data_IF_194188800602
#
_entry.id   IF_194188800602
#
_cell.length_a   1.000
_cell.length_b   1.000
_cell.length_c   1.000
_cell.angle_alpha   90.00
_cell.angle_beta   90.00
_cell.angle_gamma   90.00
#
_symmetry.space_group_name_H-M   'P 1'
#
loop_
_entity.id
_entity.type
_entity.pdbx_description
1 polymer ?
#
# COMPACT_ATOMS: atom_id res chain seq x y z
N UNK A 1 14.24 -25.26 10.56
CA UNK A 1 13.53 -24.29 10.88
C UNK A 1 14.10 -22.66 10.24
N UNK A 2 14.00 -22.26 9.42
CA UNK A 2 14.03 -20.66 9.06
C UNK A 2 13.16 -20.10 10.30
N UNK A 3 13.40 -19.40 11.12
CA UNK A 3 12.35 -18.22 11.68
C UNK A 3 12.28 -16.89 10.74
N UNK A 4 10.98 -17.33 10.18
CA UNK A 4 10.63 -16.22 9.11
C UNK A 4 10.04 -15.25 10.60
N UNK A 5 11.00 -13.91 10.68
CA UNK A 5 9.58 -12.81 11.29
C UNK A 5 8.22 -13.05 10.49
N UNK A 6 7.34 -13.06 10.99
CA UNK A 6 6.20 -12.75 10.20
C UNK A 6 6.66 -10.77 10.88
N UNK A 7 7.03 -10.31 10.13
CA UNK A 7 6.97 -9.06 10.38
C UNK A 7 5.13 -9.13 9.60
N UNK A 8 4.38 -8.56 10.13
CA UNK A 8 2.75 -8.58 9.59
C UNK A 8 3.05 -7.24 8.54
N UNK A 9 4.25 -7.17 7.85
CA UNK A 9 3.74 -7.07 6.45
C UNK A 9 2.18 -7.50 6.22
N UNK A 10 1.32 -6.95 6.66
CA UNK A 10 -0.15 -7.19 6.25
C UNK A 10 -0.12 -8.56 5.37
N UNK A 11 -0.29 -9.33 5.85
CA UNK A 11 -1.37 -10.57 4.79
C UNK A 11 -2.26 -9.81 4.13
N UNK A 12 -2.08 -9.55 3.11
CA UNK A 12 -3.14 -8.73 1.91
C UNK A 12 -3.90 -9.92 2.31
N UNK A 13 -4.87 -9.86 3.14
CA UNK A 13 -6.36 -10.27 3.95
C UNK A 13 -6.94 -9.22 2.73
N UNK A 14 -7.29 -10.41 2.00
CA UNK A 14 -8.45 -10.07 0.88
C UNK A 14 -9.71 -9.39 1.74
N UNK A 15 -10.13 -8.28 1.81
CA UNK A 15 -11.57 -8.03 2.06
C UNK A 15 -12.68 -8.61 1.31
N UNK A 16 -13.39 -9.67 2.25
CA UNK A 16 -14.01 -10.50 1.50
C UNK A 16 -15.37 -9.79 1.93
N UNK A 17 -15.95 -8.89 0.97
CA UNK A 17 -17.50 -8.47 1.30
C UNK A 17 -18.06 -9.48 0.87
N UNK A 18 -19.42 -9.16 1.63
CA UNK A 18 -20.60 -10.28 1.31
C UNK A 18 -21.06 -10.19 -0.03
N UNK A 19 -22.16 -10.91 -0.53
CA UNK A 19 -23.08 -10.90 -1.74
C UNK A 19 -23.12 -9.04 -1.89
N UNK A 20 -22.25 -8.69 -2.57
CA UNK A 20 -22.22 -7.00 -3.24
C UNK A 20 -22.25 -7.20 -5.03
N UNK A 21 -23.60 -6.40 -5.51
CA UNK A 21 -23.54 -6.24 -6.52
C UNK A 21 -23.13 -4.44 -7.11
N UNK A 22 -21.77 -4.23 -7.66
CA UNK A 22 -21.37 -3.31 -8.30
C UNK A 22 -22.09 -2.78 -9.90
N UNK A 23 -22.35 -1.66 -9.69
CA UNK A 23 -22.79 -0.97 -11.12
C UNK A 23 -21.89 0.69 -11.12
N UNK A 24 -21.26 0.59 -12.27
CA UNK A 24 -20.38 1.71 -12.76
C UNK A 24 -21.23 2.16 -13.82
N UNK A 25 -21.73 3.74 -13.90
CA UNK A 25 -22.44 3.89 -14.81
C UNK A 25 -21.60 4.87 -16.12
N UNK A 26 -21.01 5.19 -16.47
CA UNK A 26 -19.72 5.82 -17.03
C UNK A 26 -20.12 6.95 -18.25
N UNK A 27 -19.64 8.16 -18.00
CA UNK A 27 -20.04 8.96 -19.00
C UNK A 27 -18.86 8.79 -20.18
N UNK A 28 -19.16 9.03 -21.60
CA UNK A 28 -18.35 8.60 -22.39
C UNK A 28 -18.74 9.66 -23.59
N UNK A 29 -19.51 10.73 -23.29
CA UNK A 29 -20.06 11.90 -23.88
C UNK A 29 -19.06 12.79 -24.53
N UNK A 30 -18.83 13.49 -25.71
CA UNK A 30 -18.52 14.65 -26.06
C UNK A 30 -17.67 15.51 -25.33
N UNK A 31 -18.32 16.22 -24.25
CA UNK A 31 -17.54 16.75 -23.04
C UNK A 31 -16.48 16.40 -22.56
N UNK A 32 -16.55 15.02 -22.04
CA UNK A 32 -15.65 14.44 -21.32
C UNK A 32 -14.63 13.60 -22.35
N UNK A 33 -14.47 13.44 -23.37
CA UNK A 33 -13.25 13.25 -23.98
C UNK A 33 -13.05 12.11 -23.98
N UNK A 34 -11.75 11.61 -24.89
CA UNK A 34 -10.97 10.29 -25.18
C UNK A 34 -9.88 10.01 -23.56
N UNK A 35 -9.41 11.13 -23.48
CA UNK A 35 -8.40 10.74 -22.55
C UNK A 35 -9.00 11.07 -21.19
N UNK A 36 -10.14 11.62 -20.99
CA UNK A 36 -11.01 11.79 -19.48
C UNK A 36 -11.47 10.10 -19.35
N UNK A 37 -12.37 9.91 -20.43
CA UNK A 37 -13.01 8.40 -20.69
C UNK A 37 -11.81 7.65 -20.07
N UNK A 38 -11.08 7.57 -20.64
CA UNK A 38 -9.76 6.53 -20.12
C UNK A 38 -9.46 6.61 -19.01
N UNK A 39 -9.37 7.69 -18.39
CA UNK A 39 -8.94 7.59 -16.90
C UNK A 39 -10.12 7.30 -15.91
N UNK A 40 -11.73 7.36 -16.54
CA UNK A 40 -13.06 6.60 -15.65
C UNK A 40 -12.49 5.17 -15.90
N UNK A 41 -12.19 4.58 -17.23
CA UNK A 41 -11.77 3.19 -17.08
C UNK A 41 -10.99 2.68 -16.00
N UNK A 42 -10.04 3.63 -16.20
CA UNK A 42 -9.00 3.31 -15.17
C UNK A 42 -9.25 3.15 -13.81
N UNK A 43 -10.46 4.32 -13.33
CA UNK A 43 -10.77 4.32 -12.17
C UNK A 43 -11.62 2.88 -11.66
N UNK A 44 -12.61 2.55 -12.71
CA UNK A 44 -13.15 0.77 -12.29
C UNK A 44 -12.45 0.10 -12.15
N UNK A 45 -11.46 -0.12 -12.81
CA UNK A 45 -10.23 -1.40 -13.15
C UNK A 45 -9.70 -1.01 -11.45
N UNK A 46 -9.29 0.13 -11.15
CA UNK A 46 -7.94 0.28 -9.89
C UNK A 46 -9.35 -0.09 -8.78
N UNK A 47 -10.57 0.41 -8.29
CA UNK A 47 -11.34 0.71 -7.70
C UNK A 47 -11.84 -1.26 -7.71
N UNK A 48 -12.35 -2.13 -8.30
CA UNK A 48 -12.39 -3.50 -8.61
C UNK A 48 -11.34 -4.23 -7.97
N UNK A 49 -9.77 -3.89 -8.51
CA UNK A 49 -8.77 -4.64 -7.87
C UNK A 49 -8.39 -3.92 -6.72
N UNK A 50 -8.45 -3.28 -6.24
CA UNK A 50 -8.85 -3.14 -4.41
C UNK A 50 -9.45 -3.69 -3.59
N UNK A 51 -10.47 -4.05 -4.30
CA UNK A 51 -11.81 -4.80 -3.95
C UNK A 51 -11.15 -6.29 -3.24
N UNK A 52 -10.52 -6.69 -4.03
CA UNK A 52 -9.78 -8.07 -4.31
C UNK A 52 -10.12 -9.13 -4.35
N UNK A 53 -12.08 -9.41 -4.08
CA UNK A 53 -12.68 -10.35 -4.68
C UNK A 53 -14.04 -10.71 -5.37
N UNK A 54 -13.52 -10.75 -6.73
CA UNK A 54 -14.62 -10.96 -7.44
C UNK A 54 -15.33 -12.23 -7.54
N UNK A 55 -16.27 -12.25 -7.64
CA UNK A 55 -17.11 -14.12 -7.87
C UNK A 55 -16.57 -14.32 -9.22
N UNK A 56 -16.08 -15.53 -9.06
CA UNK A 56 -16.05 -16.49 -10.08
C UNK A 56 -17.26 -17.33 -10.37
N UNK A 57 -18.03 -17.22 -10.13
CA UNK A 57 -19.08 -17.35 -10.23
C UNK A 57 -20.17 -16.83 -10.44
N UNK A 58 -21.46 -16.18 -11.45
CA UNK A 58 -22.31 -15.25 -11.48
C UNK A 58 -23.65 -15.94 -10.16
N UNK A 59 -23.47 -16.86 -9.98
CA UNK A 59 -24.64 -17.44 -8.91
C UNK A 59 -24.28 -17.67 -7.87
N UNK A 60 -22.81 -17.73 -7.38
CA UNK A 60 -22.04 -17.43 -5.88
C UNK A 60 -22.95 -16.64 -5.25
N UNK A 61 -23.19 -16.98 -3.81
CA UNK A 61 -24.15 -16.71 -2.79
C UNK A 61 -22.97 -15.40 -2.44
N UNK A 62 -21.44 -15.51 -2.53
CA UNK A 62 -20.22 -14.45 -2.11
C UNK A 62 -19.43 -14.48 -2.75
N UNK A 63 -18.64 -12.80 -2.90
CA UNK A 63 -17.78 -12.18 -3.45
C UNK A 63 -18.80 -11.26 -4.36
N UNK A 64 -18.12 -10.10 -5.10
CA UNK A 64 -18.30 -9.07 -5.93
C UNK A 64 -18.69 -9.55 -7.39
N UNK A 65 -19.90 -9.15 -7.72
CA UNK A 65 -20.07 -9.21 -9.18
C UNK A 65 -19.86 -7.29 -9.60
N UNK A 66 -19.64 -7.58 -11.40
CA UNK A 66 -19.68 -5.89 -11.11
C UNK A 66 -19.89 -5.82 -12.49
N UNK A 67 -21.18 -4.84 -13.17
CA UNK A 67 -21.24 -4.16 -14.20
C UNK A 67 -20.88 -2.99 -14.52
N UNK A 68 -20.99 -2.31 -15.77
CA UNK A 68 -20.43 -0.97 -16.74
C UNK A 68 -21.43 -0.80 -17.32
N UNK A 69 -22.19 0.10 -17.23
CA UNK A 69 -22.35 0.89 -18.18
C UNK A 69 -21.86 2.68 -18.61
N UNK A 70 -21.55 2.51 -20.02
CA UNK A 70 -20.93 3.63 -20.77
C UNK A 70 -22.67 3.98 -21.29
N UNK A 71 -22.59 5.07 -21.36
CA UNK A 71 -23.71 5.99 -21.98
C UNK A 71 -23.17 7.35 -23.17
N UNK A 72 -23.35 7.77 -23.99
CA UNK A 72 -23.93 9.25 -24.48
C UNK A 72 -24.82 9.72 -25.23
N UNK A 73 -25.42 9.36 -26.16
CA UNK A 73 -26.46 9.88 -26.73
C UNK A 73 -27.42 8.83 -26.96
N UNK A 74 -28.86 9.31 -26.96
CA UNK A 74 -29.55 7.73 -27.04
C UNK A 74 -29.82 7.42 -27.67
N UNK A 75 -30.32 5.81 -26.79
CA UNK A 75 -29.87 4.41 -27.74
C UNK A 75 -28.21 3.91 -27.94
N UNK A 76 -27.41 4.69 -27.39
CA UNK A 76 -25.81 4.24 -27.58
C UNK A 76 -25.37 3.68 -25.92
N UNK A 77 -25.56 2.41 -25.95
CA UNK A 77 -25.44 2.01 -24.93
C UNK A 77 -24.85 0.77 -24.62
N UNK A 78 -23.21 0.87 -24.20
CA UNK A 78 -22.24 -0.67 -24.35
C UNK A 78 -22.36 -0.75 -23.12
N UNK A 79 -22.38 -2.10 -22.38
CA UNK A 79 -23.10 -2.61 -20.93
C UNK A 79 -22.21 -3.94 -20.90
N UNK A 80 -21.57 -4.04 -19.78
CA UNK A 80 -20.98 -5.47 -19.44
C UNK A 80 -21.50 -5.68 -18.09
N UNK A 81 -22.53 -6.65 -18.42
CA UNK A 81 -23.91 -7.48 -17.69
C UNK A 81 -22.85 -7.93 -16.09
N UNK A 82 -23.84 -8.10 -15.20
CA UNK A 82 -23.23 -8.55 -14.09
C UNK A 82 -23.40 -9.76 -14.07
N UNK A 83 -24.10 -10.34 -15.01
CA UNK A 83 -24.02 -11.60 -15.04
C UNK A 83 -23.51 -12.40 -15.89
N UNK A 84 -22.83 -11.26 -16.84
CA UNK A 84 -21.76 -12.14 -18.01
C UNK A 84 -20.92 -13.46 -17.92
N UNK A 85 -21.30 -14.58 -18.21
CA UNK A 85 -20.51 -15.95 -17.79
C UNK A 85 -19.50 -15.76 -18.23
N UNK A 86 -18.99 -14.81 -19.30
CA UNK A 86 -17.36 -14.72 -19.55
C UNK A 86 -16.20 -13.80 -19.02
N UNK A 87 -17.05 -13.10 -17.88
CA UNK A 87 -16.10 -12.39 -16.58
C UNK A 87 -16.45 -12.66 -15.40
N UNK A 88 -15.62 -13.72 -15.69
CA UNK A 88 -15.54 -14.93 -14.41
C UNK A 88 -14.30 -14.66 -13.36
N UNK A 89 -13.52 -13.45 -14.06
CA UNK A 89 -12.26 -13.37 -13.00
C UNK A 89 -11.89 -12.17 -13.51
N UNK A 90 -10.81 -11.20 -12.49
CA UNK A 90 -10.27 -9.64 -12.97
C UNK A 90 -9.70 -9.30 -13.74
N UNK A 91 -8.92 -10.80 -14.63
CA UNK A 91 -8.21 -10.42 -16.25
C UNK A 91 -9.17 -10.03 -17.11
N UNK A 92 -10.42 -10.71 -17.15
CA UNK A 92 -11.08 -10.38 -18.48
C UNK A 92 -12.14 -9.79 -18.10
N UNK A 93 -12.04 -9.10 -16.71
CA UNK A 93 -12.84 -8.22 -16.68
C UNK A 93 -12.53 -6.75 -16.89
N UNK A 94 -10.91 -6.65 -16.38
CA UNK A 94 -9.74 -5.45 -17.00
C UNK A 94 -10.05 -5.33 -18.50
N UNK A 95 -10.10 -6.41 -19.08
CA UNK A 95 -9.84 -6.70 -21.33
C UNK A 95 -11.32 -6.15 -20.88
N UNK A 96 -12.39 -6.88 -20.66
CA UNK A 96 -13.46 -5.96 -21.23
C UNK A 96 -13.81 -4.79 -21.30
N UNK A 97 -13.37 -4.22 -19.57
CA UNK A 97 -13.45 -2.53 -19.41
C UNK A 97 -12.55 -1.72 -20.19
N UNK A 98 -11.34 -2.38 -20.56
CA UNK A 98 -10.29 -1.91 -21.90
C UNK A 98 -10.61 -1.82 -23.49
N UNK A 99 -11.51 -2.59 -23.58
CA UNK A 99 -11.92 -2.76 -24.84
C UNK A 99 -13.04 -1.72 -25.05
N UNK A 100 -13.81 -1.20 -24.06
CA UNK A 100 -15.21 0.08 -24.20
C UNK A 100 -14.30 0.70 -24.89
N UNK A 101 -15.10 1.32 -26.20
CA UNK A 101 -15.19 2.47 -27.08
C UNK A 101 -15.58 3.66 -26.63
N UNK A 102 -14.85 4.53 -26.54
CA UNK A 102 -15.26 6.53 -26.33
C UNK A 102 -16.87 6.46 -27.63
N UNK A 103 -17.60 6.95 -27.32
CA UNK A 103 -18.83 6.55 -28.20
C UNK A 103 -18.92 8.48 -29.22
N UNK A 104 -18.40 8.93 -28.09
CA UNK A 104 -18.51 10.54 -28.39
C UNK A 104 -20.06 10.75 -28.64
N UNK A 105 -20.10 11.92 -27.88
CA UNK A 105 -22.00 12.16 -28.12
C UNK A 105 -22.84 13.09 -27.04
N UNK A 106 -23.77 13.22 -27.40
CA UNK A 106 -23.96 13.91 -26.08
C UNK A 106 -24.36 13.57 -24.53
N UNK A 107 -25.14 13.80 -23.67
CA UNK A 107 -25.08 13.06 -22.54
C UNK A 107 -26.64 13.01 -21.77
N UNK A 108 -27.20 11.54 -22.13
CA UNK A 108 -28.01 10.97 -21.73
C UNK A 108 -28.28 10.34 -20.54
N UNK A 109 -27.86 10.82 -19.09
CA UNK A 109 -27.58 10.47 -17.68
C UNK A 109 -29.34 10.12 -17.41
N UNK A 110 -30.06 10.76 -17.30
CA UNK A 110 -31.32 10.48 -16.33
C UNK A 110 -31.52 8.84 -17.79
N UNK A 111 -32.05 8.66 -18.93
CA UNK A 111 -31.89 7.60 -20.04
C UNK A 111 -30.94 6.49 -19.77
N UNK A 112 -29.76 6.70 -19.26
CA UNK A 112 -28.68 5.76 -18.85
C UNK A 112 -29.17 5.14 -17.41
N UNK A 113 -29.55 5.97 -16.69
CA UNK A 113 -29.58 5.60 -15.46
C UNK A 113 -31.06 4.45 -15.65
N UNK A 114 -32.10 4.49 -16.29
CA UNK A 114 -33.49 3.80 -16.42
C UNK A 114 -32.47 2.39 -17.01
N UNK A 115 -32.12 2.56 -18.09
CA UNK A 115 -31.21 1.71 -18.91
C UNK A 115 -30.52 0.54 -17.76
N UNK A 116 -29.76 1.32 -17.03
CA UNK A 116 -28.54 0.13 -15.95
C UNK A 116 -29.46 0.03 -15.31
N UNK A 117 -30.48 0.27 -14.58
CA UNK A 117 -31.93 -0.57 -13.72
C UNK A 117 -32.40 -2.02 -14.40
N UNK A 118 -33.00 -1.38 -15.48
CA UNK A 118 -34.08 -2.18 -16.05
C UNK A 118 -33.33 -3.33 -16.50
N UNK A 119 -31.85 -3.24 -17.23
CA UNK A 119 -31.09 -4.26 -18.15
C UNK A 119 -29.98 -5.38 -17.35
N UNK A 120 -29.28 -4.41 -16.14
CA UNK A 120 -28.44 -4.88 -15.08
C UNK A 120 -28.93 -5.29 -14.00
N UNK A 121 -29.71 -4.35 -13.30
CA UNK A 121 -30.13 -4.35 -11.80
C UNK A 121 -31.27 -5.22 -12.04
N UNK A 122 -32.63 -5.10 -12.16
CA UNK A 122 -34.00 -5.23 -11.84
C UNK A 122 -34.06 -6.80 -11.43
N UNK A 123 -33.58 -7.37 -12.79
CA UNK A 123 -33.75 -8.81 -13.15
C UNK A 123 -32.44 -9.93 -12.88
N UNK A 124 -31.02 -8.99 -12.45
CA UNK A 124 -30.47 -9.55 -12.12
C UNK A 124 -29.19 -9.49 -10.75
N UNK A 125 -30.11 -8.60 -10.00
CA UNK A 125 -29.41 -8.39 -8.75
C UNK A 125 -29.60 -9.72 -7.92
N UNK A 126 -28.80 -10.29 -7.04
CA UNK A 126 -29.11 -11.42 -6.12
C UNK A 126 -29.72 -11.21 -5.10
N UNK A 127 -30.83 -11.93 -5.02
CA UNK A 127 -32.10 -11.86 -3.73
C UNK A 127 -30.87 -11.24 -1.94
N UNK A 128 -29.94 -11.76 -1.66
CA UNK A 128 -29.26 -11.28 -0.39
C UNK A 128 -28.28 -10.38 -0.36
N UNK A 129 -27.78 -9.76 -2.03
CA UNK A 129 -27.07 -8.83 -2.17
C UNK A 129 -27.67 -7.20 -2.20
N UNK A 130 -26.58 -6.85 -1.40
CA UNK A 130 -26.81 -4.98 -2.00
C UNK A 130 -26.52 -4.57 -3.31
N UNK A 131 -26.70 -3.66 -4.19
CA UNK A 131 -26.49 -3.27 -5.10
C UNK A 131 -26.09 -1.80 -4.96
N UNK A 132 -24.42 -1.69 -4.91
CA UNK A 132 -23.77 -0.52 -5.00
C UNK A 132 -23.75 0.21 -6.59
N UNK A 133 -24.42 1.40 -6.74
CA UNK A 133 -24.41 2.05 -8.34
C UNK A 133 -23.42 3.47 -8.08
N UNK A 134 -22.42 3.63 -9.38
CA UNK A 134 -21.43 4.56 -9.07
C UNK A 134 -21.73 5.15 -10.33
N UNK A 135 -22.30 6.49 -10.28
CA UNK A 135 -22.41 7.17 -11.38
C UNK A 135 -21.11 8.20 -11.65
N UNK A 136 -20.47 8.62 -12.82
CA UNK A 136 -19.36 9.44 -13.00
C UNK A 136 -19.91 10.27 -14.29
N UNK A 137 -20.32 11.24 -13.75
CA UNK A 137 -20.17 12.39 -14.95
C UNK A 137 -19.68 13.86 -14.95
N UNK A 138 -19.90 14.26 -15.76
CA UNK A 138 -19.06 16.20 -15.39
C UNK A 138 -20.54 17.04 -15.18
N UNK A 139 -21.92 16.06 -14.89
CA UNK A 139 -23.02 16.63 -14.43
C UNK A 139 -24.12 17.44 -15.35
N UNK A 140 -23.31 17.52 -16.43
CA UNK A 140 -24.18 18.24 -17.68
C UNK A 140 -24.73 16.73 -18.25
N UNK A 141 -26.21 17.17 -18.45
CA UNK A 141 -27.40 15.89 -19.35
C UNK A 141 -28.14 17.41 -20.68
N UNK A 142 -28.02 16.53 -21.49
CA UNK A 142 -29.11 16.96 -22.56
C UNK A 142 -30.40 17.40 -22.31
N UNK A 143 -30.66 18.80 -22.41
CA UNK A 143 -32.27 18.86 -22.31
C UNK A 143 -32.99 18.45 -22.83
N UNK A 144 -32.99 17.49 -23.96
CA UNK A 144 -33.95 16.56 -24.90
C UNK A 144 -33.96 15.36 -24.02
N UNK A 145 -33.10 14.95 -23.00
CA UNK A 145 -33.21 13.96 -22.16
C UNK A 145 -34.51 14.27 -20.93
N UNK A 146 -35.04 13.04 -20.65
CA UNK A 146 -36.26 13.07 -19.38
C UNK A 146 -35.70 13.20 -18.19
N UNK A 147 -35.87 14.21 -17.35
CA UNK A 147 -35.06 14.66 -16.00
C UNK A 147 -35.79 14.23 -15.25
N UNK A 148 -37.59 13.94 -15.39
CA UNK A 148 -38.28 12.89 -14.40
C UNK A 148 -37.22 11.55 -13.99
N UNK A 149 -36.36 10.89 -14.36
CA UNK A 149 -35.63 9.94 -14.74
C UNK A 149 -34.04 9.80 -13.67
N UNK A 150 -33.90 10.77 -13.28
CA UNK A 150 -32.64 11.33 -12.35
C UNK A 150 -32.91 10.44 -11.30
N UNK A 151 -34.35 10.75 -11.20
CA UNK A 151 -34.04 9.66 -9.49
C UNK A 151 -34.42 8.29 -9.67
N UNK A 152 -34.58 7.86 -11.01
CA UNK A 152 -35.08 6.52 -11.39
C UNK A 152 -34.42 5.03 -10.21
N UNK A 153 -33.57 5.14 -9.65
CA UNK A 153 -32.57 4.55 -9.51
C UNK A 153 -33.25 4.07 -7.55
N UNK A 154 -33.81 5.33 -7.28
CA UNK A 154 -33.95 5.28 -5.93
C UNK A 154 -34.78 5.20 -4.62
N UNK A 155 -35.81 4.60 -6.25
CA UNK A 155 -37.20 4.07 -5.95
C UNK A 155 -36.51 2.70 -5.16
N UNK A 156 -36.10 1.69 -5.45
CA UNK A 156 -35.79 0.66 -4.85
C UNK A 156 -34.75 1.12 -4.06
N UNK A 157 -35.25 0.15 -2.54
CA UNK A 157 -34.37 0.34 -1.11
C UNK A 157 -33.16 -0.33 -1.49
N UNK A 158 -32.78 -1.34 -1.82
CA UNK A 158 -31.85 -1.97 -2.27
C UNK A 158 -30.59 -1.49 -2.92
N UNK A 159 -30.68 -0.04 -3.56
CA UNK A 159 -30.06 0.07 -4.45
C UNK A 159 -29.70 1.35 -4.07
N UNK A 160 -27.97 1.51 -3.92
CA UNK A 160 -27.04 2.64 -3.10
C UNK A 160 -26.31 3.30 -4.07
N UNK A 161 -26.75 4.24 -4.42
CA UNK A 161 -26.31 5.34 -5.76
C UNK A 161 -25.36 6.27 -4.93
N UNK A 162 -24.07 6.56 -5.37
CA UNK A 162 -23.08 7.42 -5.23
C UNK A 162 -22.86 8.12 -6.93
N UNK A 163 -22.87 9.10 -6.33
CA UNK A 163 -22.63 10.45 -7.99
C UNK A 163 -21.35 10.55 -7.03
N UNK A 164 -20.55 10.87 -8.43
CA UNK A 164 -19.06 11.61 -8.51
C UNK A 164 -19.27 12.66 -9.72
N UNK A 165 -19.35 13.97 -8.94
CA UNK A 165 -19.14 14.73 -10.50
C UNK A 165 -18.07 15.28 -10.81
N UNK A 166 -17.46 15.57 -11.59
CA UNK A 166 -16.25 16.23 -12.21
C UNK A 166 -15.87 16.80 -13.38
N UNK A 167 -15.41 17.74 -13.09
CA UNK A 167 -15.53 19.36 -13.62
C UNK A 167 -15.44 20.58 -12.81
N UNK A 168 -15.48 21.70 -14.27
CA UNK A 168 -16.07 23.03 -13.58
C UNK A 168 -17.54 23.29 -13.34
N UNK A 169 -18.42 21.89 -13.31
CA UNK A 169 -20.16 22.12 -13.16
C UNK A 169 -20.27 22.73 -11.51
N UNK A 170 -19.16 23.11 -10.83
CA UNK A 170 -19.16 23.88 -9.51
C UNK A 170 -19.79 25.52 -9.14
N UNK A 171 -19.21 25.44 -10.61
CA UNK A 171 -19.36 27.10 -10.81
C UNK A 171 -20.76 27.19 -10.96
N UNK A 172 -21.87 26.43 -11.10
CA UNK A 172 -23.06 26.72 -11.36
C UNK A 172 -23.77 25.64 -10.47
N UNK A 173 -25.14 26.63 -10.00
CA UNK A 173 -25.74 25.92 -9.07
C UNK A 173 -26.50 24.60 -9.28
N UNK A 174 -27.37 24.54 -10.91
CA UNK A 174 -28.19 23.78 -11.31
C UNK A 174 -27.36 22.45 -11.64
N UNK A 175 -26.23 22.70 -11.63
CA UNK A 175 -25.40 21.30 -12.13
C UNK A 175 -25.61 20.43 -10.77
N UNK A 176 -25.08 20.74 -9.79
CA UNK A 176 -24.89 20.20 -8.26
C UNK A 176 -26.24 19.61 -7.63
N UNK A 177 -27.32 20.04 -8.20
CA UNK A 177 -28.65 19.89 -7.84
C UNK A 177 -29.72 18.79 -9.04
N UNK A 178 -28.96 18.35 -9.75
CA UNK A 178 -28.36 17.15 -10.52
C UNK A 178 -28.14 15.92 -9.95
N UNK A 179 -26.28 16.32 -9.40
CA UNK A 179 -26.12 14.98 -8.95
C UNK A 179 -26.33 14.56 -7.46
N UNK A 180 -27.64 15.82 -6.87
CA UNK A 180 -27.95 15.68 -5.48
C UNK A 180 -28.97 15.09 -5.85
N UNK A 181 -29.82 14.65 -6.96
CA UNK A 181 -31.08 14.25 -7.28
C UNK A 181 -30.49 12.48 -7.74
N UNK A 182 -29.44 12.74 -9.06
CA UNK A 182 -28.85 11.08 -8.67
C UNK A 182 -28.38 10.26 -7.62
N UNK A 183 -27.86 11.04 -6.47
CA UNK A 183 -27.74 10.37 -5.22
C UNK A 183 -28.85 10.57 -4.14
N UNK A 184 -30.38 10.16 -4.79
CA UNK A 184 -30.92 10.62 -4.04
C UNK A 184 -31.26 11.39 -2.81
N UNK A 185 -30.69 12.69 -3.00
CA UNK A 185 -30.84 13.45 -2.16
C UNK A 185 -30.17 13.83 -1.03
N UNK A 186 -29.01 12.34 -0.87
CA UNK A 186 -27.76 11.63 -0.10
C UNK A 186 -26.25 12.96 -0.26
N UNK A 187 -26.38 13.93 0.49
CA UNK A 187 -24.87 14.74 0.11
C UNK A 187 -23.91 14.21 0.71
N UNK A 188 -24.14 12.76 1.21
CA UNK A 188 -22.80 12.08 1.66
C UNK A 188 -22.36 11.08 0.78
N UNK A 189 -23.11 11.13 -0.48
CA UNK A 189 -22.83 10.33 -1.76
C UNK A 189 -22.40 11.01 -2.69
N UNK A 190 -22.16 12.32 -2.12
CA UNK A 190 -22.52 13.02 -3.91
C UNK A 190 -20.09 13.05 -3.50
N UNK A 191 -19.56 13.29 -4.45
CA UNK A 191 -18.21 13.28 -4.44
C UNK A 191 -17.99 14.17 -5.77
N UNK A 192 -17.09 15.24 -5.33
CA UNK A 192 -17.11 16.74 -6.55
C UNK A 192 -15.26 16.70 -6.81
N UNK A 193 -15.10 16.53 -7.57
CA UNK A 193 -13.53 16.24 -8.30
C UNK A 193 -13.47 17.55 -9.40
N UNK A 194 -12.20 18.37 -9.08
CA UNK A 194 -11.55 19.30 -10.12
C UNK A 194 -11.66 18.58 -11.84
N UNK A 195 -11.13 17.51 -11.46
CA UNK A 195 -10.32 16.94 -12.40
C UNK A 195 -10.27 15.68 -12.38
N UNK A 196 -10.47 14.83 -13.45
CA UNK A 196 -10.44 13.11 -13.90
C UNK A 196 -9.15 13.12 -12.95
N UNK A 197 -8.20 13.52 -13.16
CA UNK A 197 -7.06 12.54 -12.79
C UNK A 197 -7.22 12.51 -11.15
N UNK A 198 -8.03 12.69 -10.12
CA UNK A 198 -8.31 12.75 -9.21
C UNK A 198 -8.89 11.27 -8.99
N UNK A 199 -10.52 11.32 -10.09
CA UNK A 199 -10.33 9.60 -9.77
C UNK A 199 -9.75 7.83 -9.28
N UNK A 200 -8.26 8.76 -9.94
CA UNK A 200 -7.34 7.72 -10.00
C UNK A 200 -6.41 8.00 -9.11
N UNK A 201 -6.60 9.23 -8.33
CA UNK A 201 -5.58 9.17 -6.98
C UNK A 201 -5.70 8.08 -6.09
N UNK A 202 -4.48 7.36 -5.13
CA UNK A 202 -4.73 6.39 -4.30
C UNK A 202 -5.44 6.56 -3.38
N UNK A 203 -5.95 7.87 -2.55
CA UNK A 203 -6.38 7.66 -1.17
C UNK A 203 -8.15 7.71 -1.68
N UNK A 204 -8.28 8.26 -3.39
CA UNK A 204 -9.62 8.53 -3.31
C UNK A 204 -10.39 6.75 -3.44
N UNK A 205 -9.58 6.31 -4.32
CA UNK A 205 -9.98 4.93 -4.22
C UNK A 205 -9.92 4.22 -2.93
N UNK A 206 -9.36 4.50 -2.48
CA UNK A 206 -9.34 3.91 -0.52
C UNK A 206 -10.37 4.45 0.07
N UNK A 207 -11.19 5.69 -0.16
CA UNK A 207 -12.17 5.98 0.50
C UNK A 207 -13.26 5.30 -0.17
N UNK A 208 -13.31 5.02 -1.58
CA UNK A 208 -14.32 4.47 -2.38
C UNK A 208 -14.21 2.86 -1.87
N UNK A 209 -12.78 2.61 -1.59
CA UNK A 209 -13.16 0.87 -1.31
C UNK A 209 -14.24 0.52 -0.05
N UNK A 210 -13.69 1.85 0.55
CA UNK A 210 -14.60 2.01 2.64
C UNK A 210 -15.99 2.11 2.15
N UNK A 211 -16.51 2.56 1.32
CA UNK A 211 -18.01 3.27 0.81
C UNK A 211 -18.77 2.14 0.18
N UNK A 212 -17.72 1.10 -0.47
CA UNK A 212 -18.63 0.11 -1.32
C UNK A 212 -18.38 -1.34 -0.34
N UNK A 213 -17.83 -1.19 0.44
CA UNK A 213 -17.68 -2.42 1.63
C UNK A 213 -17.61 -1.86 2.43
N UNK A 214 -18.61 -1.47 3.24
CA UNK A 214 -18.71 -0.67 4.71
C UNK A 214 -18.60 -1.82 6.06
N UNK A 215 -17.67 -1.61 6.85
CA UNK A 215 -17.55 -2.85 7.98
C UNK A 215 -18.83 -3.45 8.40
N UNK A 216 -20.18 -3.12 8.17
CA UNK A 216 -21.41 -4.86 8.32
C UNK A 216 -21.31 -5.32 7.45
N UNK A 217 -21.00 -5.01 6.08
CA UNK A 217 -20.66 -5.45 5.35
C UNK A 217 -19.35 -7.00 5.15
N UNK A 218 -18.92 -6.83 5.71
CA UNK A 218 -17.21 -7.55 5.88
C UNK A 218 -17.86 -8.84 5.96
N UNK A 219 -17.44 -9.99 5.28
CA UNK A 219 -18.17 -11.04 6.11
C UNK A 219 -16.74 -12.25 6.47
N UNK A 220 -15.76 -11.40 6.06
CA UNK A 220 -14.61 -12.15 6.86
C UNK A 220 -13.13 -11.66 6.34
N UNK A 221 -12.41 -11.32 6.85
CA UNK A 221 -10.88 -11.57 6.19
C UNK A 221 -10.44 -12.88 6.25
N UNK A 222 -9.87 -13.32 4.50
CA UNK A 222 -9.54 -14.56 4.17
C UNK A 222 -8.12 -14.06 4.03
N UNK A 223 -7.32 -13.75 5.14
CA UNK A 223 -5.87 -14.54 4.95
C UNK A 223 -5.46 -15.66 4.89
N UNK A 224 -4.80 -15.96 3.03
CA UNK A 224 -4.43 -17.40 3.45
C UNK A 224 -3.62 -17.95 4.35
N UNK A 225 -4.65 -19.00 4.86
CA UNK A 225 -4.07 -19.71 6.19
C UNK A 225 -2.39 -20.40 5.82
N UNK A 226 -1.57 -20.03 6.58
CA UNK A 226 -0.95 -20.31 7.46
C UNK A 226 -1.55 -19.91 8.50
N UNK A 227 -1.67 -21.17 9.76
CA UNK A 227 -2.55 -20.97 11.12
C UNK A 227 -1.76 -19.39 11.26
N UNK A 228 -2.13 -18.01 11.44
CA UNK A 228 -2.30 -16.69 12.08
C UNK A 228 -3.35 -16.76 13.11
N UNK A 229 -3.24 -17.18 14.22
CA UNK A 229 -3.42 -16.33 15.56
C UNK A 229 -3.62 -14.98 15.59
N UNK A 230 -3.63 -14.15 14.82
CA UNK A 230 -3.22 -12.92 15.16
C UNK A 230 -4.40 -12.20 16.10
N UNK A 231 -3.84 -12.45 17.29
CA UNK A 231 -4.19 -11.37 18.59
C UNK A 231 -3.17 -10.07 18.57
N UNK A 232 -3.84 -9.01 18.81
CA UNK A 232 -3.20 -7.73 18.97
C UNK A 232 -2.40 -7.92 19.73
N UNK A 233 -1.12 -8.03 19.35
CA UNK A 233 -0.05 -7.50 19.63
C UNK A 233 1.41 -8.45 18.91
N UNK A 234 2.03 -8.00 18.18
CA UNK A 234 3.22 -8.24 17.59
C UNK A 234 3.82 -9.77 18.56
N UNK A 235 3.80 -10.96 18.49
CA UNK A 235 4.20 -11.61 18.62
C UNK A 235 5.88 -12.39 18.24
N UNK A 236 6.64 -11.12 17.64
CA UNK A 236 7.95 -11.52 17.00
C UNK A 236 8.44 -12.13 18.62
N UNK A 237 9.06 -13.41 17.96
CA UNK A 237 9.55 -14.60 19.29
C UNK A 237 10.64 -13.93 20.11
N UNK A 238 11.06 -13.40 21.38
CA UNK A 238 11.81 -13.02 21.95
C UNK A 238 13.43 -13.29 20.74
N UNK A 239 14.34 -12.06 20.82
CA UNK A 239 15.73 -12.22 20.38
C UNK A 239 16.33 -14.01 21.26
N UNK A 240 15.59 -13.83 22.53
CA UNK A 240 16.52 -15.19 23.28
C UNK A 240 15.93 -16.46 23.06
N UNK A 241 14.73 -16.47 22.38
CA UNK A 241 14.15 -17.62 21.69
C UNK A 241 14.45 -18.09 20.27
N UNK A 242 15.00 -17.19 19.55
CA UNK A 242 15.82 -17.42 18.41
C UNK A 242 16.93 -16.69 17.33
N UNK A 243 17.79 -17.27 16.84
CA UNK A 243 18.77 -16.90 16.16
C UNK A 243 18.72 -15.26 15.46
N UNK A 244 19.40 -14.01 16.03
CA UNK A 244 18.86 -12.81 15.54
C UNK A 244 20.57 -12.49 15.03
N UNK A 245 20.82 -11.97 13.74
CA UNK A 245 21.82 -11.30 13.02
C UNK A 245 21.36 -10.03 12.87
N UNK A 246 22.10 -9.09 13.62
CA UNK A 246 20.93 -7.59 13.71
C UNK A 246 22.86 -7.16 12.95
N UNK A 247 22.42 -6.36 11.65
CA UNK A 247 23.65 -5.52 10.99
C UNK A 247 23.21 -3.84 11.18
N UNK A 248 23.69 -2.55 12.06
CA UNK A 248 23.64 -1.48 11.65
C UNK A 248 24.53 -1.06 10.37
N UNK A 249 23.75 -0.08 9.60
CA UNK A 249 24.36 0.45 8.75
C UNK A 249 24.12 1.99 8.90
N UNK A 250 25.33 2.64 9.40
CA UNK A 250 25.52 4.07 9.80
C UNK A 250 25.69 4.67 8.90
N UNK A 251 25.06 5.69 8.39
CA UNK A 251 25.58 6.85 7.20
C UNK A 251 26.62 7.65 8.22
N UNK A 252 27.62 7.71 7.07
CA UNK A 252 28.63 8.26 7.70
C UNK A 252 28.71 9.74 6.92
N UNK A 253 27.29 10.43 6.83
CA UNK A 253 27.14 11.88 6.17
C UNK A 253 27.77 12.57 6.65
N UNK A 254 28.66 13.58 6.00
CA UNK A 254 28.64 15.30 6.50
C UNK A 254 27.43 15.79 7.08
N UNK A 255 26.23 15.32 6.45
CA UNK A 255 24.80 15.59 6.61
C UNK A 255 24.42 15.01 8.17
N UNK A 256 24.81 14.24 8.29
CA UNK A 256 24.65 13.63 9.45
C UNK A 256 24.91 14.71 10.67
N UNK A 257 26.45 14.43 10.95
CA UNK A 257 27.18 15.42 11.28
C UNK A 257 28.14 14.65 12.68
N UNK A 258 29.25 15.30 13.46
CA UNK A 258 29.61 14.29 14.47
C UNK A 258 29.00 14.02 16.01
N UNK A 259 28.15 15.28 16.08
CA UNK A 259 27.45 15.17 17.37
C UNK A 259 26.19 13.93 17.50
N UNK A 260 25.46 13.86 15.78
CA UNK A 260 24.50 12.61 15.74
C UNK A 260 25.34 11.45 15.57
N UNK A 261 26.57 11.50 14.89
CA UNK A 261 27.13 10.17 14.75
C UNK A 261 27.69 9.59 16.01
N UNK A 262 27.90 10.53 17.25
CA UNK A 262 28.55 9.99 18.41
C UNK A 262 26.88 9.44 19.26
N UNK A 263 25.93 10.26 19.03
CA UNK A 263 24.15 9.37 19.56
C UNK A 263 24.14 8.18 18.68
N UNK A 264 24.69 8.00 17.47
CA UNK A 264 24.31 6.59 17.19
C UNK A 264 25.23 5.77 17.60
N UNK A 265 26.82 5.91 17.98
CA UNK A 265 27.23 4.57 18.70
C UNK A 265 26.77 4.77 20.38
N UNK A 266 26.27 5.42 20.71
CA UNK A 266 25.80 5.46 22.12
C UNK A 266 24.73 4.52 21.94
N UNK A 267 23.30 4.80 21.12
CA UNK A 267 22.76 3.41 20.47
C UNK A 267 22.30 2.59 20.46
N UNK A 268 23.73 2.30 19.73
CA UNK A 268 24.45 0.84 19.01
C UNK A 268 24.78 0.40 20.64
N UNK A 269 25.57 0.89 21.47
CA UNK A 269 26.17 0.36 23.01
C UNK A 269 25.06 -0.45 23.66
N UNK A 270 23.61 0.75 23.43
CA UNK A 270 22.46 0.52 24.46
C UNK A 270 22.24 -0.72 23.89
N UNK A 271 21.72 -0.98 22.91
CA UNK A 271 21.00 -1.63 22.38
C UNK A 271 22.08 -3.25 22.30
N UNK A 272 23.26 -3.53 22.40
CA UNK A 272 24.67 -4.64 22.49
C UNK A 272 24.00 -4.57 23.94
N UNK A 273 24.00 -3.88 25.18
CA UNK A 273 23.77 -4.36 26.47
C UNK A 273 22.36 -4.49 26.85
N UNK A 274 20.93 -4.10 26.33
CA UNK A 274 19.86 -5.18 25.96
C UNK A 274 19.66 -6.14 25.41
N UNK A 275 19.67 -5.99 24.61
CA UNK A 275 20.22 -7.42 23.55
C UNK A 275 20.36 -8.49 24.21
N UNK A 276 19.70 -10.13 24.20
CA UNK A 276 20.45 -11.27 25.13
C UNK A 276 21.76 -11.56 23.69
N UNK A 277 22.98 -11.77 23.78
CA UNK A 277 23.92 -12.25 23.03
C UNK A 277 24.04 -13.57 23.25
N UNK A 278 24.55 -14.19 21.90
CA UNK A 278 24.88 -15.74 21.56
C UNK A 278 25.65 -16.04 22.46
N UNK A 279 25.37 -17.36 23.03
CA UNK A 279 26.70 -17.50 24.33
C UNK A 279 28.24 -18.22 23.01
N UNK A 280 28.18 -18.67 21.36
CA UNK A 280 29.09 -18.92 20.42
C UNK A 280 28.58 -18.30 19.25
N UNK A 281 29.57 -18.87 18.54
CA UNK A 281 29.40 -18.57 17.14
C UNK A 281 28.34 -19.76 16.29
N UNK A 282 28.16 -20.47 16.80
CA UNK A 282 27.07 -21.69 16.52
C UNK A 282 25.69 -21.82 17.31
N UNK A 283 25.70 -20.86 17.97
CA UNK A 283 24.27 -20.30 18.93
C UNK A 283 22.83 -20.64 18.12
N UNK A 284 21.92 -21.35 18.20
CA UNK A 284 20.83 -21.59 17.59
C UNK A 284 19.91 -20.38 18.39
N UNK A 285 20.58 -19.75 19.07
CA UNK A 285 19.22 -18.71 19.96
C UNK A 285 20.28 -17.48 20.24
N UNK A 286 19.63 -16.46 20.76
CA UNK A 286 20.38 -14.83 20.31
C UNK A 286 20.84 -14.07 19.73
N UNK A 287 21.48 -13.30 19.98
CA UNK A 287 21.52 -11.89 18.63
C UNK A 287 23.03 -12.21 18.70
N UNK A 288 23.48 -11.35 17.70
CA UNK A 288 25.00 -11.33 16.89
C UNK A 288 24.92 -9.73 16.43
N UNK A 289 25.52 -8.91 16.37
CA UNK A 289 26.09 -7.51 16.36
C UNK A 289 26.80 -7.32 15.17
N UNK A 290 26.87 -6.85 14.16
CA UNK A 290 27.68 -6.27 13.23
C UNK A 290 27.07 -4.95 12.87
N UNK A 291 28.44 -3.66 12.83
CA UNK A 291 28.14 -2.24 12.56
C UNK A 291 29.19 -2.07 11.26
N UNK A 292 28.62 -0.84 10.49
CA UNK A 292 29.01 -0.98 9.25
C UNK A 292 28.64 0.69 9.20
N UNK A 293 29.82 1.39 9.03
CA UNK A 293 29.30 2.91 8.42
C UNK A 293 29.77 2.88 7.39
N UNK A 294 28.80 3.86 6.48
CA UNK A 294 29.01 3.72 4.87
C UNK A 294 28.99 5.34 4.12
N UNK A 295 29.52 5.74 3.27
CA UNK A 295 30.15 7.05 2.45
C UNK A 295 29.88 6.71 1.34
N UNK A 296 30.69 7.46 0.09
CA UNK A 296 30.77 6.93 -1.19
C UNK A 296 30.70 5.62 -1.42
N UNK A 297 30.40 5.59 -3.31
CA UNK A 297 30.36 3.71 -3.42
C UNK A 297 31.10 2.93 -2.96
N UNK A 298 32.61 3.51 -2.62
CA UNK A 298 33.49 2.13 -2.20
C UNK A 298 34.01 2.64 -0.98
N UNK A 299 33.42 3.59 0.08
CA UNK A 299 34.04 4.01 1.10
C UNK A 299 33.16 3.49 2.13
N UNK A 300 33.07 2.12 2.52
CA UNK A 300 32.46 1.59 3.57
C UNK A 300 33.98 0.61 4.90
N UNK A 301 33.29 1.23 6.16
CA UNK A 301 34.16 1.26 7.10
C UNK A 301 33.60 -0.10 8.08
N UNK A 302 33.95 -0.89 8.36
CA UNK A 302 33.58 -2.14 9.32
C UNK A 302 34.32 -1.44 10.32
N UNK A 303 33.15 -1.44 11.48
CA UNK A 303 33.69 -1.13 13.06
C UNK A 303 34.09 -2.73 13.45
N UNK A 304 32.84 -3.41 13.86
CA UNK A 304 32.89 -4.61 13.88
C UNK A 304 32.30 -5.75 13.04
N UNK A 305 32.51 -6.99 12.59
CA UNK A 305 31.47 -7.91 11.92
C UNK A 305 30.44 -8.69 12.58
N UNK A 306 29.91 -9.49 12.41
CA UNK A 306 29.46 -10.40 13.10
C UNK A 306 29.53 -11.47 14.53
N UNK A 307 29.32 -10.51 15.66
CA UNK A 307 30.09 -10.76 16.79
C UNK A 307 29.08 -10.90 17.84
N UNK A 308 29.53 -12.17 19.19
CA UNK A 308 28.86 -12.11 20.11
C UNK A 308 29.29 -11.58 21.44
N UNK A 309 30.12 -11.29 21.10
CA UNK A 309 31.30 -10.81 22.13
C UNK A 309 30.78 -9.07 22.29
N UNK A 310 30.82 -9.01 23.90
CA UNK A 310 30.76 -7.27 24.02
C UNK A 310 32.22 -6.13 24.10
N UNK A 311 33.10 -6.91 24.58
CA UNK A 311 34.01 -6.67 24.44
C UNK A 311 34.59 -5.73 23.02
N UNK A 312 34.41 -6.97 22.06
CA UNK A 312 34.29 -6.59 20.14
C UNK A 312 33.67 -5.48 20.34
N UNK A 313 32.62 -5.63 20.69
CA UNK A 313 31.77 -4.78 20.08
C UNK A 313 31.51 -3.34 21.00
N UNK A 314 31.61 -3.39 21.92
CA UNK A 314 32.31 -2.13 22.72
C UNK A 314 33.76 -1.46 22.59
N UNK A 315 34.83 -2.22 21.75
CA UNK A 315 36.13 -1.40 21.27
C UNK A 315 35.94 -1.24 19.64
N UNK A 316 34.77 -2.03 19.08
CA UNK A 316 35.07 -1.06 17.77
C UNK A 316 34.16 0.01 17.99
N UNK A 317 33.19 0.15 18.27
CA UNK A 317 32.14 1.51 18.36
C UNK A 317 33.13 2.27 19.07
N UNK A 318 34.03 2.32 20.04
CA UNK A 318 34.88 3.25 20.05
C UNK A 318 36.15 3.56 19.67
N UNK A 319 36.98 2.31 18.34
CA UNK A 319 37.34 2.64 17.57
C UNK A 319 36.90 3.61 16.12
N UNK A 320 36.10 3.75 15.68
CA UNK A 320 35.30 3.66 14.73
C UNK A 320 35.34 5.46 14.96
N UNK A 321 36.39 6.19 13.46
CA UNK A 321 35.87 6.95 12.98
C UNK A 321 35.52 7.93 12.15
N UNK A 322 34.39 8.77 12.34
CA UNK A 322 33.88 9.16 11.55
C UNK A 322 34.08 9.34 10.63
N UNK A 323 33.45 9.36 9.26
CA UNK A 323 34.02 9.14 7.62
C UNK A 323 34.03 10.95 7.17
N UNK A 324 32.72 11.67 7.42
CA UNK A 324 32.41 12.68 6.83
C UNK A 324 32.36 12.75 5.51
N UNK A 325 31.34 12.06 4.71
CA UNK A 325 31.61 12.00 3.28
C UNK A 325 30.46 11.92 2.55
N UNK A 326 30.16 11.39 1.74
CA UNK A 326 28.34 11.38 0.72
C UNK A 326 27.33 9.97 1.41
N UNK A 327 26.57 10.16 1.10
CA UNK A 327 25.56 8.67 1.56
C UNK A 327 25.09 8.22 0.41
N UNK A 328 25.75 7.29 -0.11
CA UNK A 328 25.26 6.09 -0.57
C UNK A 328 24.75 4.92 -0.73
N UNK A 329 23.50 4.62 0.24
CA UNK A 329 22.95 3.58 0.72
C UNK A 329 23.12 2.11 0.26
N UNK A 330 22.76 2.09 -1.66
CA UNK A 330 22.17 1.23 -2.46
C UNK A 330 23.92 0.02 -2.68
N UNK A 331 24.75 1.02 -2.70
CA UNK A 331 26.44 0.53 -2.96
C UNK A 331 26.39 -0.49 -1.29
N UNK A 332 26.29 0.45 -0.26
CA UNK A 332 26.32 -0.21 1.27
C UNK A 332 25.97 -1.31 1.76
N UNK A 333 24.53 -1.49 1.28
CA UNK A 333 23.58 -2.31 1.30
C UNK A 333 24.33 -3.89 0.66
N UNK A 334 24.96 -3.39 -1.02
CA UNK A 334 25.60 -4.70 -1.57
C UNK A 334 26.95 -5.37 -1.00
N UNK A 335 27.49 -4.12 -0.66
CA UNK A 335 28.28 -4.61 0.32
C UNK A 335 28.57 -5.10 1.86
N UNK A 336 27.43 -4.84 2.16
CA UNK A 336 27.18 -5.41 3.67
C UNK A 336 26.76 -6.89 3.22
N UNK A 337 25.73 -7.17 2.54
CA UNK A 337 25.68 -8.57 1.39
C UNK A 337 26.52 -9.79 1.62
N UNK A 338 27.97 -9.07 0.77
CA UNK A 338 28.82 -9.54 0.35
C UNK A 338 29.71 -9.65 1.30
N UNK A 339 30.12 -9.04 2.23
CA UNK A 339 31.33 -8.41 3.28
C UNK A 339 31.37 -9.55 4.50
N UNK A 340 29.56 -9.05 4.94
CA UNK A 340 29.74 -9.54 6.08
C UNK A 340 28.34 -10.55 6.32
N UNK A 341 27.43 -10.90 5.58
CA UNK A 341 26.42 -11.71 5.73
C UNK A 341 27.19 -12.53 4.58
N UNK A 342 28.18 -12.81 3.32
CA UNK A 342 28.39 -13.70 2.96
C UNK A 342 28.07 -14.38 1.90
N UNK A 343 28.28 -15.10 0.82
CA UNK A 343 27.51 -15.73 0.09
C UNK A 343 27.84 -17.24 -0.07
N UNK A 344 26.49 -18.25 -0.06
CA UNK A 344 26.99 -19.96 -0.66
C UNK A 344 27.81 -20.33 0.51
N UNK A 345 29.38 -21.04 0.02
CA UNK A 345 30.01 -21.79 1.13
C UNK A 345 30.40 -20.81 2.31
N UNK A 346 30.70 -19.49 1.77
CA UNK A 346 31.30 -18.39 2.43
C UNK A 346 30.15 -17.71 3.68
N UNK A 347 29.11 -17.92 3.88
CA UNK A 347 28.45 -17.36 4.25
C UNK A 347 28.43 -17.49 6.16
N UNK A 348 28.09 -16.20 6.50
CA UNK A 348 28.49 -15.93 7.98
C UNK A 348 27.51 -16.26 8.67
N UNK A 349 26.28 -15.70 8.34
CA UNK A 349 25.21 -15.95 8.91
C UNK A 349 24.68 -17.20 9.38
N UNK A 350 23.99 -17.19 10.43
CA UNK A 350 23.49 -18.96 10.89
C UNK A 350 22.62 -18.84 10.27
N UNK A 351 22.62 -20.69 10.06
CA UNK A 351 21.65 -21.02 9.46
C UNK A 351 20.40 -21.09 10.35
N UNK A 352 19.40 -20.49 9.76
CA UNK A 352 17.93 -20.21 9.78
C UNK A 352 17.92 -18.51 11.19
N UNK A 353 19.47 -18.17 11.08
CA UNK A 353 18.93 -17.00 11.55
C UNK A 353 18.38 -15.86 10.75
N UNK A 354 16.95 -15.20 11.34
CA UNK A 354 17.03 -13.90 11.12
C UNK A 354 17.83 -12.63 10.68
N UNK A 355 18.14 -12.25 9.74
CA UNK A 355 18.63 -11.09 9.14
C UNK A 355 18.48 -10.00 9.31
N UNK A 356 18.51 -9.08 10.10
CA UNK A 356 18.25 -7.67 10.11
C UNK A 356 18.92 -6.70 9.65
N UNK A 357 18.40 -5.29 9.03
CA UNK A 357 19.47 -4.20 8.54
C UNK A 357 18.76 -3.56 9.41
N UNK A 358 19.53 -2.34 10.04
CA UNK A 358 19.17 -1.15 10.58
C UNK A 358 19.88 -0.24 10.21
N UNK A 359 19.11 0.61 9.30
CA UNK A 359 19.46 1.69 8.54
C UNK A 359 19.39 3.12 10.03
N UNK A 360 20.20 3.86 9.94
CA UNK A 360 20.79 5.01 10.61
C UNK A 360 21.16 5.69 9.50
N UNK A 361 19.84 6.80 9.28
CA UNK A 361 20.52 8.07 8.15
C UNK A 361 19.67 9.24 8.90
N UNK A 362 20.14 10.34 8.23
CA UNK A 362 19.26 11.80 8.42
C UNK A 362 18.46 11.78 6.78
N UNK A 363 17.89 10.72 6.06
CA UNK A 363 16.79 10.34 5.69
C UNK A 363 17.35 11.14 3.58
N UNK A 364 18.28 11.83 3.49
CA UNK A 364 18.77 11.85 2.20
C UNK A 364 19.66 11.28 2.11
N UNK A 365 19.78 10.48 1.03
CA UNK A 365 20.56 9.27 0.69
C UNK A 365 20.77 9.35 -1.30
N UNK A 366 21.85 9.14 -1.81
CA UNK A 366 21.96 9.00 -2.92
C UNK A 366 20.99 7.31 -3.43
N UNK A 367 20.38 7.51 -4.37
CA UNK A 367 19.68 6.33 -4.48
C UNK A 367 19.72 5.40 -6.33
N UNK A 368 20.84 5.92 -6.16
CA UNK A 368 22.23 5.03 -7.45
C UNK A 368 22.06 3.51 -6.62
N UNK A 369 21.53 2.81 -7.54
CA UNK A 369 21.36 1.26 -7.66
C UNK A 369 20.38 0.76 -5.96
N UNK A 370 19.90 2.24 -5.57
CA UNK A 370 19.10 1.14 -4.74
C UNK A 370 17.79 -0.03 -5.03
N UNK A 371 17.24 0.21 -6.01
CA UNK A 371 16.59 -1.04 -6.90
C UNK A 371 16.74 -2.25 -6.68
N UNK A 372 18.18 -2.50 -6.93
CA UNK A 372 18.21 -3.57 -6.90
C UNK A 372 19.18 -3.97 -6.02
N UNK A 373 19.84 -3.07 -4.85
CA UNK A 373 19.86 -3.39 -3.49
C UNK A 373 19.03 -3.78 -2.38
N UNK A 374 17.46 -2.84 -2.88
CA UNK A 374 16.47 -3.89 -1.98
C UNK A 374 15.62 -5.10 -2.93
N UNK A 375 16.26 -4.92 -4.35
CA UNK A 375 15.69 -6.38 -4.67
C UNK A 375 17.05 -7.48 -4.39
N UNK A 376 18.10 -7.18 -4.17
CA UNK A 376 18.60 -8.33 -3.16
C UNK A 376 18.60 -8.53 -1.61
N UNK A 377 18.31 -7.28 -0.95
CA UNK A 377 17.41 -7.23 0.36
C UNK A 377 16.67 -8.86 0.53
N UNK A 378 15.57 -8.41 -0.66
CA UNK A 378 14.48 -9.13 -0.53
C UNK A 378 14.92 -11.17 -0.62
N UNK A 379 15.56 -10.68 -1.80
CA UNK A 379 15.91 -11.99 -2.12
C UNK A 379 17.26 -12.83 -1.10
N UNK A 380 17.30 -12.26 -0.07
CA UNK A 380 18.52 -12.81 1.01
C UNK A 380 17.73 -12.56 2.48
N UNK A 381 16.36 -12.46 1.92
CA UNK A 381 15.38 -12.42 3.37
C UNK A 381 15.71 -11.83 4.06
N UNK A 382 16.51 -10.60 4.13
CA UNK A 382 16.71 -9.56 4.75
C UNK A 382 15.19 -8.44 5.42
N UNK A 383 15.47 -8.30 6.84
CA UNK A 383 14.51 -7.57 7.33
C UNK A 383 14.98 -6.28 7.55
N UNK A 384 14.30 -4.89 6.88
CA UNK A 384 14.79 -3.73 7.04
C UNK A 384 14.11 -3.12 8.12
N UNK A 385 14.92 -2.27 8.74
CA UNK A 385 14.43 -1.07 9.59
C UNK A 385 15.37 -0.15 9.54
N UNK A 386 14.36 1.15 9.46
CA UNK A 386 15.01 2.36 8.80
C UNK A 386 14.62 3.55 10.07
N UNK A 387 15.98 3.91 10.72
CA UNK A 387 16.42 4.99 11.53
C UNK A 387 16.24 6.03 10.86
N UNK A 388 15.25 7.07 10.94
CA UNK A 388 15.43 8.28 10.03
C UNK A 388 15.61 9.66 10.74
N UNK A 389 16.31 10.74 10.66
CA UNK A 389 16.27 12.06 12.08
C UNK A 389 16.02 12.95 10.93
N UNK A 390 15.55 14.17 11.21
CA UNK A 390 15.83 15.91 10.68
C UNK A 390 14.70 15.89 10.06
N UNK A 391 14.24 17.56 9.83
CA UNK A 391 13.37 17.42 8.87
C UNK A 391 13.41 17.47 7.43
N UNK A 392 14.13 16.97 6.76
CA UNK A 392 14.18 17.54 5.38
C UNK A 392 14.40 15.86 4.99
N UNK A 393 13.51 14.67 4.98
CA UNK A 393 13.65 13.42 4.78
C UNK A 393 12.98 13.21 3.60
N UNK A 394 13.48 12.42 3.10
CA UNK A 394 12.57 11.48 1.32
C UNK A 394 12.11 10.47 1.91
N UNK A 395 11.07 10.89 2.10
CA UNK A 395 9.73 9.47 2.18
C UNK A 395 10.28 8.32 1.04
N UNK A 396 10.28 8.79 0.13
CA UNK A 396 10.32 8.26 -0.84
C UNK A 396 11.51 6.74 -0.82
N UNK A 397 12.29 7.40 -0.71
CA UNK A 397 14.30 6.49 -0.16
C UNK A 397 13.51 5.76 1.04
N UNK A 398 13.11 6.07 2.03
CA UNK A 398 12.72 5.11 3.33
C UNK A 398 11.52 4.63 3.20
N UNK A 399 10.65 4.44 2.10
CA UNK A 399 9.56 3.41 2.13
C UNK A 399 10.40 2.62 1.26
N UNK A 400 10.84 2.55 0.54
CA UNK A 400 11.69 1.75 -0.32
C UNK A 400 12.63 0.76 0.08
N UNK A 401 13.46 1.88 1.04
CA UNK A 401 14.43 1.31 2.17
C UNK A 401 13.57 -0.26 2.91
N UNK A 402 12.96 0.38 3.69
CA UNK A 402 12.10 -0.45 4.43
C UNK A 402 11.09 -1.45 3.86
N UNK A 403 10.84 -1.15 2.41
CA UNK A 403 10.44 -2.19 1.41
C UNK A 403 8.91 -2.45 1.61
N UNK A 404 8.73 -1.16 1.89
CA UNK A 404 7.08 -0.06 1.71
C UNK A 404 6.69 -0.64 3.21
N UNK A 405 7.04 -1.58 4.20
CA UNK A 405 6.54 -1.31 5.72
C UNK A 405 6.72 0.18 6.49
N UNK A 406 5.65 0.67 6.82
CA UNK A 406 5.76 1.68 7.26
C UNK A 406 6.32 1.85 8.96
N UNK A 407 5.78 0.44 9.91
CA UNK A 407 6.46 -0.14 10.77
C UNK A 407 7.57 -0.09 11.10
N UNK A 408 8.23 -0.24 10.24
CA UNK A 408 9.80 -0.16 10.05
C UNK A 408 10.27 0.50 10.17
N UNK A 409 9.68 2.03 10.21
CA UNK A 409 10.22 3.48 9.90
C UNK A 409 10.11 4.39 11.54
N UNK A 410 11.67 4.64 11.90
CA UNK A 410 11.40 5.26 12.97
C UNK A 410 11.94 6.36 12.88
N UNK A 411 11.00 7.62 13.00
CA UNK A 411 11.18 8.86 12.75
C UNK A 411 11.29 9.67 13.98
N UNK A 412 12.33 10.30 14.30
CA UNK A 412 12.44 11.59 14.98
C UNK A 412 13.07 12.63 14.60
N UNK A 413 12.68 13.79 15.65
CA UNK A 413 13.44 15.07 15.19
C UNK A 413 14.92 15.50 15.19
N UNK A 414 15.49 15.01 16.39
CA UNK A 414 16.64 14.02 16.36
C UNK A 414 17.14 13.07 17.21
N UNK A 415 18.70 12.91 16.76
CA UNK A 415 18.75 11.33 17.26
C UNK A 415 18.62 11.36 18.63
N UNK A 416 19.47 12.44 19.31
CA UNK A 416 19.40 12.02 20.75
C UNK A 416 17.75 11.19 21.31
N UNK A 417 16.82 11.36 19.99
CA UNK A 417 15.24 10.93 20.45
C UNK A 417 15.38 9.50 20.54
N UNK A 418 16.23 8.91 19.59
CA UNK A 418 16.22 7.39 19.39
C UNK A 418 16.80 6.81 21.12
N UNK A 419 17.34 7.22 21.89
CA UNK A 419 17.75 6.81 23.67
C UNK A 419 16.35 7.09 23.95
N UNK A 420 15.25 7.86 23.80
CA UNK A 420 14.44 8.16 24.81
C UNK A 420 13.57 6.63 24.98
N UNK A 421 13.30 6.19 26.49
CA UNK A 421 12.16 5.04 26.39
C UNK A 421 11.61 4.11 25.29
N UNK A 422 10.84 5.94 25.25
CA UNK A 422 9.84 5.33 24.21
C UNK A 422 9.76 4.43 23.06
N UNK A 423 11.04 5.04 22.08
CA UNK A 423 11.74 4.80 20.99
C UNK A 423 12.54 3.83 20.99
N UNK A 424 13.39 3.56 22.08
CA UNK A 424 14.12 2.68 22.13
C UNK A 424 13.83 0.99 22.48
N UNK A 425 12.74 0.88 23.43
CA UNK A 425 11.63 -0.08 23.84
C UNK A 425 10.99 -0.63 22.22
N UNK A 426 10.36 0.47 21.37
CA UNK A 426 9.81 0.05 20.40
C UNK A 426 10.85 -0.51 19.45
N UNK A 427 11.91 -0.26 19.04
CA UNK A 427 12.65 -0.58 18.56
C UNK A 427 13.09 -2.00 18.88
N UNK A 428 13.73 -2.05 19.92
CA UNK A 428 14.01 -3.55 20.82
C UNK A 428 12.82 -4.50 20.47
N UNK A 429 11.60 -4.08 20.99
CA UNK A 429 10.27 -4.47 20.17
C UNK A 429 10.00 -5.35 19.01
N UNK A 430 10.20 -4.07 18.18
CA UNK A 430 10.71 -4.46 16.83
C UNK A 430 11.62 -5.49 16.53
N UNK A 431 13.09 -5.58 16.68
CA UNK A 431 13.89 -6.46 16.64
C UNK A 431 13.68 -7.52 17.36
N UNK A 432 12.75 -7.69 18.31
CA UNK A 432 13.01 -9.16 18.80
C UNK A 432 11.85 -9.91 19.55
#
# INVERSE_FOLDING_TARGET
>A
MTYIRETCGCCDCEKHCGALDIVFILDSSESVGLTNFTLEKYFVINTINRLGSMASDPTSSTGTRVGVVQYSHNGTFEAIRLDDANINSMSTFKAAVKNLQWIAGGTFTPTALKFAYDNLIRDSKRARAQVSVIVVTDGRFDPRDDDTRLRYLCDDPKVVVNAIGVGDMFDKRHDSETLASIACNDKNRITEMKRYTDLVAENFIEKMETVLCPGEIILSFICISLTCFCRSKEYVAPCVGRPVDLVFLLDGSERLGMDNFQHVLEFVQKVADRLAMAKSKNDQMRSRLALIEFGKENENRVAFNLTHNREVVAAGITALPYLDSSSVVGAAITYSIDHILGKGRGRKTRRGAEISFAFITDGITDTRSLDEAVSAMRREQIISTVIATGSDIDNDVLKRLAMNDQEAIFKGEKLSDMLQPSLFERFIQWVC
#
